data_IF_939529519873
#
_entry.id   IF_939529519873
#
_cell.length_a   1.000
_cell.length_b   1.000
_cell.length_c   1.000
_cell.angle_alpha   90.00
_cell.angle_beta   90.00
_cell.angle_gamma   90.00
#
_symmetry.space_group_name_H-M   'P 1'
#
loop_
_entity.id
_entity.type
_entity.pdbx_description
1 polymer ?
#
# COMPACT_ATOMS: atom_id res chain seq x y z
N UNK A 1 2.79 9.76 9.46
CA UNK A 1 3.92 9.20 8.43
C UNK A 1 3.99 8.61 7.49
N UNK A 2 3.38 7.55 8.03
CA UNK A 2 3.14 6.23 7.37
C UNK A 2 2.05 6.45 6.22
N UNK A 3 0.99 7.49 6.99
CA UNK A 3 -0.44 7.90 5.83
C UNK A 3 -0.04 8.84 4.80
N UNK A 4 1.03 9.60 4.72
CA UNK A 4 1.55 10.46 3.36
C UNK A 4 1.91 9.41 2.72
N UNK A 5 2.93 8.45 2.60
CA UNK A 5 3.25 7.29 1.68
C UNK A 5 2.07 6.62 0.95
N UNK A 6 1.04 6.07 2.67
CA UNK A 6 0.26 5.61 2.19
C UNK A 6 -0.94 6.10 0.90
N UNK A 7 -1.22 7.54 0.76
CA UNK A 7 -1.68 8.20 0.11
C UNK A 7 -1.15 8.30 -1.37
N UNK A 8 0.25 8.23 -1.90
CA UNK A 8 0.33 7.72 -2.99
C UNK A 8 0.70 6.44 -3.50
N UNK A 9 0.70 5.12 -2.89
CA UNK A 9 0.35 3.53 -3.03
C UNK A 9 -1.02 3.86 -2.68
N UNK A 10 -2.30 4.51 -2.57
CA UNK A 10 -3.79 3.69 -2.23
C UNK A 10 -4.41 3.45 -4.03
N UNK A 11 -3.70 4.16 -4.87
CA UNK A 11 -4.09 3.94 -6.32
C UNK A 11 -3.69 2.44 -6.24
N UNK A 12 -2.54 2.08 -6.27
CA UNK A 12 -2.42 0.39 -6.17
C UNK A 12 -3.44 -0.76 -5.73
N UNK A 13 -3.40 0.22 -4.21
CA UNK A 13 -4.47 -1.09 -3.18
C UNK A 13 -5.38 -0.62 -3.97
N UNK A 14 -6.10 0.29 -4.55
CA UNK A 14 -7.58 0.25 -5.15
C UNK A 14 -7.65 -0.20 -6.59
N UNK A 15 -6.85 -0.31 -7.09
CA UNK A 15 -6.72 -1.32 -8.10
C UNK A 15 -6.54 -2.62 -8.02
N UNK A 16 -5.54 -3.12 -7.08
CA UNK A 16 -5.79 -4.57 -6.88
C UNK A 16 -7.38 -5.23 -5.79
N UNK A 17 -8.04 -3.91 -5.81
CA UNK A 17 -9.02 -4.08 -4.72
C UNK A 17 -10.29 -4.45 -6.20
N UNK A 18 -9.81 -3.65 -7.08
CA UNK A 18 -10.68 -4.02 -8.60
C UNK A 18 -10.27 -5.48 -9.50
N UNK A 19 -8.80 -5.38 -9.17
CA UNK A 19 -8.50 -6.97 -9.60
C UNK A 19 -8.58 -8.09 -9.21
N UNK A 20 -8.87 -8.18 -7.87
CA UNK A 20 -9.14 -9.49 -6.92
C UNK A 20 -10.49 -8.71 -5.73
N UNK A 21 -11.61 -9.94 -6.39
CA UNK A 21 -12.69 -9.68 -5.37
C UNK A 21 -12.36 -10.65 -4.13
N UNK A 22 -12.55 -9.76 -3.15
CA UNK A 22 -12.55 -10.45 -1.48
C UNK A 22 -13.77 -9.93 -1.02
N UNK A 23 -14.52 -11.15 -0.75
CA UNK A 23 -15.66 -11.20 -0.03
C UNK A 23 -15.81 -10.76 1.32
N UNK A 24 -16.87 -9.70 1.60
CA UNK A 24 -17.30 -8.90 2.62
C UNK A 24 -15.76 -7.86 2.73
N UNK A 25 -15.13 -7.65 1.74
CA UNK A 25 -14.28 -6.94 2.22
C UNK A 25 -14.68 -5.59 2.04
N UNK A 26 -14.75 -4.67 2.64
CA UNK A 26 -15.05 -3.17 2.07
C UNK A 26 -13.77 -2.33 1.61
N UNK A 27 -13.79 -1.19 1.51
CA UNK A 27 -13.32 -0.22 0.75
C UNK A 27 -11.55 -0.28 2.29
N UNK A 28 -12.14 -0.16 3.74
CA UNK A 28 -11.92 0.26 4.45
C UNK A 28 -10.49 -0.61 4.94
N UNK A 29 -11.26 -1.88 4.34
CA UNK A 29 -10.36 -3.52 4.59
C UNK A 29 -8.96 -3.33 3.76
N UNK A 30 -9.31 -3.32 2.53
CA UNK A 30 -8.25 -3.06 1.89
C UNK A 30 -7.51 -2.03 2.30
N UNK A 31 -7.81 -0.66 2.40
CA UNK A 31 -7.00 0.58 3.18
C UNK A 31 -6.21 0.02 4.25
N UNK A 32 -6.73 -0.67 5.34
CA UNK A 32 -5.92 -0.87 6.28
C UNK A 32 -5.06 -2.17 5.89
N UNK A 33 -5.54 -3.34 4.92
CA UNK A 33 -4.14 -4.28 4.45
C UNK A 33 -3.03 -2.88 3.78
N UNK A 34 -3.56 -2.41 2.98
CA UNK A 34 -2.41 -1.67 2.39
C UNK A 34 -1.52 -0.72 3.20
N UNK A 35 -2.18 -0.23 4.48
CA UNK A 35 -0.96 0.27 5.40
C UNK A 35 -0.71 -0.61 6.12
N UNK A 36 -0.58 -2.13 6.35
CA UNK A 36 -0.22 -3.20 7.30
C UNK A 36 1.03 -3.68 6.02
N UNK A 37 0.66 -3.90 5.24
CA UNK A 37 1.98 -3.87 3.72
C UNK A 37 2.90 -2.96 3.64
N UNK A 38 2.47 -2.13 3.56
CA UNK A 38 3.37 -0.93 3.59
C UNK A 38 4.24 -0.86 4.56
N UNK A 39 3.89 -0.93 5.71
CA UNK A 39 4.23 -0.95 7.49
C UNK A 39 5.34 -2.28 7.23
N UNK A 40 5.12 -3.31 6.95
CA UNK A 40 5.97 -4.12 6.90
C UNK A 40 7.24 -4.12 5.56
N UNK A 41 6.79 -3.65 4.88
CA UNK A 41 7.45 -3.35 3.68
C UNK A 41 8.44 -2.19 3.84
N UNK A 42 8.07 -0.95 4.85
CA UNK A 42 9.09 -0.04 5.36
C UNK A 42 10.11 -0.98 6.44
N UNK A 43 10.07 -1.38 7.55
CA UNK A 43 10.61 -2.41 8.46
C UNK A 43 11.71 -3.06 7.49
N UNK A 44 11.08 -4.20 6.31
CA UNK A 44 11.98 -4.80 6.06
C UNK A 44 13.08 -3.96 5.32
N UNK A 45 12.56 -2.75 4.33
CA UNK A 45 13.27 -2.34 3.52
C UNK A 45 13.28 -0.33 3.79
N UNK A 46 14.16 -0.24 5.00
CA UNK A 46 13.65 1.44 5.20
C UNK A 46 14.15 2.85 4.58
N UNK A 47 15.18 2.02 3.63
CA UNK A 47 15.75 3.07 2.52
C UNK A 47 14.82 3.38 1.29
N UNK A 48 14.06 2.66 1.60
CA UNK A 48 12.49 2.54 -0.09
C UNK A 48 11.93 4.15 0.44
N UNK A 49 11.79 4.58 1.82
CA UNK A 49 11.76 5.94 2.30
C UNK A 49 12.16 6.70 1.67
N UNK A 50 13.40 6.91 1.28
CA UNK A 50 14.43 7.84 0.40
C UNK A 50 14.52 7.79 -0.82
N UNK A 51 14.10 6.66 -1.65
CA UNK A 51 14.16 6.68 -3.06
C UNK A 51 12.92 6.49 -3.55
N UNK A 52 11.47 7.12 -3.20
CA UNK A 52 10.57 7.49 -4.04
C UNK A 52 10.22 6.71 -5.18
N UNK A 53 10.91 6.36 -6.25
CA UNK A 53 10.63 6.39 -7.29
C UNK A 53 11.03 4.37 -7.11
N UNK A 54 11.46 3.79 -6.27
CA UNK A 54 11.40 2.57 -6.35
C UNK A 54 10.19 2.32 -5.66
N UNK A 55 9.34 2.91 -4.60
CA UNK A 55 7.86 2.07 -4.32
C UNK A 55 6.71 2.20 -5.18
N UNK A 56 7.06 2.04 -6.88
CA UNK A 56 6.46 2.05 -7.99
C UNK A 56 7.25 1.16 -8.97
N UNK A 57 7.64 0.00 -8.54
CA UNK A 57 7.94 -1.21 -9.56
C UNK A 57 6.90 -1.63 -10.11
N UNK A 58 6.74 -1.18 -10.99
CA UNK A 58 6.02 -2.19 -12.32
C UNK A 58 6.93 -2.55 -13.54
#
# INVERSE_FOLDING_TARGET
>A
MLEKYYEKLKGIVHRCRTDYYLHLWEIEDWDQEGLICLYELLEAQPDLVEEEKKLYVY
#
